data_IF_242482351695
#
_entry.id   IF_242482351695
#
_cell.length_a   1.000
_cell.length_b   1.000
_cell.length_c   1.000
_cell.angle_alpha   90.00
_cell.angle_beta   90.00
_cell.angle_gamma   90.00
#
_symmetry.space_group_name_H-M   'P 1'
#
loop_
_entity.id
_entity.type
_entity.pdbx_description
1 polymer ?
#
# COMPACT_ATOMS: atom_id res chain seq x y z
N UNK A 1 17.64 -7.75 -25.80
CA UNK A 1 17.21 -6.72 -24.91
C UNK A 1 15.94 -6.82 -24.38
N UNK A 2 15.56 -6.83 -23.04
CA UNK A 2 14.40 -7.16 -22.24
C UNK A 2 13.60 -5.90 -22.45
N UNK A 3 13.05 -5.70 -22.81
CA UNK A 3 12.10 -4.09 -23.01
C UNK A 3 11.73 -4.08 -21.48
N UNK A 4 12.26 -2.69 -21.46
CA UNK A 4 11.91 -2.10 -19.89
C UNK A 4 10.91 -1.97 -19.36
N UNK A 5 9.54 -2.00 -20.05
CA UNK A 5 7.87 -2.35 -19.86
C UNK A 5 7.70 -3.39 -19.15
N UNK A 6 8.32 -4.72 -19.51
CA UNK A 6 7.72 -6.22 -18.77
C UNK A 6 8.20 -6.12 -17.09
N UNK A 7 9.11 -5.50 -16.77
CA UNK A 7 9.62 -5.22 -14.80
C UNK A 7 9.05 -5.02 -14.06
N UNK A 8 7.79 -4.40 -14.19
CA UNK A 8 7.39 -3.61 -12.98
C UNK A 8 5.95 -4.11 -13.15
N UNK A 9 5.38 -5.25 -13.05
CA UNK A 9 4.12 -5.58 -13.07
C UNK A 9 4.02 -6.75 -11.99
N UNK A 10 4.76 -6.39 -10.68
CA UNK A 10 4.69 -7.01 -9.46
C UNK A 10 3.53 -6.66 -8.62
N UNK A 11 2.98 -5.33 -8.84
CA UNK A 11 1.63 -4.60 -8.19
C UNK A 11 0.62 -5.10 -8.63
N UNK A 12 0.63 -5.86 -9.81
CA UNK A 12 -0.32 -6.69 -10.41
C UNK A 12 -0.07 -8.52 -10.49
N UNK A 13 0.89 -8.98 -10.43
CA UNK A 13 1.02 -10.60 -10.41
C UNK A 13 1.12 -10.83 -8.82
N UNK A 14 1.07 -10.24 -7.83
CA UNK A 14 1.04 -10.43 -6.34
C UNK A 14 -0.22 -10.85 -5.64
N UNK A 15 -0.40 -11.85 -5.14
CA UNK A 15 -1.53 -12.59 -4.10
C UNK A 15 -1.64 -10.99 -3.32
N UNK A 16 -2.67 -10.13 -3.03
CA UNK A 16 -2.93 -9.25 -2.08
C UNK A 16 -4.20 -10.02 -1.12
N UNK A 17 -3.83 -9.30 0.01
CA UNK A 17 -4.83 -9.64 1.00
C UNK A 17 -5.79 -8.52 0.97
N UNK A 18 -7.24 -9.01 0.57
CA UNK A 18 -8.28 -8.33 0.72
C UNK A 18 -9.05 -7.31 1.91
N UNK A 19 -9.72 -6.83 2.32
CA UNK A 19 -10.94 -6.07 3.57
C UNK A 19 -11.76 -5.74 2.41
N UNK A 20 -13.29 -6.25 2.55
CA UNK A 20 -13.77 -5.91 2.09
C UNK A 20 -14.89 -4.46 3.03
N UNK A 21 -15.20 -3.60 2.50
CA UNK A 21 -15.67 -2.37 3.35
C UNK A 21 -16.53 -1.24 1.57
N UNK A 22 -16.81 -0.61 1.92
CA UNK A 22 -16.82 0.51 1.40
C UNK A 22 -15.48 0.96 0.01
N UNK A 23 -15.80 0.95 -1.29
CA UNK A 23 -14.75 1.40 -2.10
C UNK A 23 -14.23 0.47 -3.42
N UNK A 24 -13.30 0.67 -3.65
CA UNK A 24 -12.33 -0.62 -4.46
C UNK A 24 -11.27 -0.89 -3.59
N UNK A 25 -11.32 -2.18 -3.42
CA UNK A 25 -9.83 -2.28 -2.66
C UNK A 25 -8.39 -2.36 -3.48
N UNK A 26 -8.53 -2.25 -4.46
CA UNK A 26 -7.35 -1.50 -5.42
C UNK A 26 -6.76 -0.26 -5.30
N UNK A 27 -7.79 0.55 -4.86
CA UNK A 27 -8.49 2.43 -4.62
C UNK A 27 -7.00 2.19 -3.45
N UNK A 28 -7.04 1.46 -2.75
CA UNK A 28 -6.27 1.89 -1.09
C UNK A 28 -5.32 0.87 -1.09
N UNK A 29 -4.38 0.72 -1.75
CA UNK A 29 -3.05 -0.62 -1.52
C UNK A 29 -2.13 -0.04 -0.18
N UNK A 30 -2.17 -0.74 1.09
CA UNK A 30 -1.23 -0.89 2.00
C UNK A 30 0.02 -1.91 1.88
N UNK A 31 1.37 -1.54 2.09
CA UNK A 31 2.44 -1.97 2.05
C UNK A 31 2.75 -1.64 3.77
N UNK A 32 2.50 -2.91 4.80
CA UNK A 32 2.80 -3.31 5.81
C UNK A 32 3.91 -4.27 6.02
N UNK A 33 4.48 -4.39 7.57
CA UNK A 33 5.30 -5.64 8.31
C UNK A 33 4.47 -5.90 9.17
N UNK A 34 3.99 -6.87 9.72
CA UNK A 34 3.87 -7.94 10.20
C UNK A 34 4.14 -7.48 11.87
N UNK A 35 5.14 -7.23 12.06
CA UNK A 35 5.82 -6.86 13.36
C UNK A 35 5.76 -5.16 13.85
N UNK A 36 5.26 -4.63 12.92
CA UNK A 36 5.10 -2.91 12.91
C UNK A 36 3.82 -2.70 13.91
N UNK A 37 4.08 -1.65 14.43
CA UNK A 37 2.95 -1.28 15.55
C UNK A 37 1.93 -0.48 15.06
N UNK A 38 2.56 0.73 14.09
CA UNK A 38 2.21 1.61 13.54
C UNK A 38 1.42 0.81 12.16
N UNK A 39 1.97 -0.03 11.45
CA UNK A 39 1.42 -0.83 10.30
C UNK A 39 0.08 -1.57 11.02
N UNK A 40 -0.09 -2.10 12.24
CA UNK A 40 -1.22 -2.46 13.12
C UNK A 40 -2.44 -1.55 13.06
N UNK A 41 -1.59 -0.22 13.47
CA UNK A 41 -2.92 0.90 13.16
C UNK A 41 -3.19 1.49 12.65
N UNK A 42 -2.28 1.25 11.42
CA UNK A 42 -2.85 1.59 10.06
C UNK A 42 -4.03 0.91 9.40
N UNK A 43 -3.67 -0.38 9.63
CA UNK A 43 -4.46 -1.56 9.11
C UNK A 43 -5.83 -1.40 9.51
N UNK A 44 -5.88 -1.36 11.11
CA UNK A 44 -7.12 -1.48 11.89
C UNK A 44 -7.92 -0.15 11.63
N UNK A 45 -7.31 1.18 11.32
CA UNK A 45 -8.02 2.67 11.14
C UNK A 45 -8.98 2.61 9.86
N UNK A 46 -8.22 1.67 8.68
CA UNK A 46 -9.09 1.46 7.15
C UNK A 46 -10.36 0.12 7.57
N UNK A 47 -9.88 -0.32 8.53
CA UNK A 47 -11.03 -1.66 8.72
C UNK A 47 -11.98 -1.23 9.79
N UNK A 48 -12.10 -0.23 11.02
CA UNK A 48 -12.99 1.07 11.44
C UNK A 48 -13.68 1.84 10.47
N UNK A 49 -12.56 2.47 9.54
CA UNK A 49 -13.41 3.45 8.45
C UNK A 49 -14.35 2.31 7.60
N UNK A 50 -14.48 1.04 7.66
CA UNK A 50 -14.85 0.41 6.43
C UNK A 50 -15.18 0.66 4.97
N UNK A 51 -13.49 0.84 5.33
CA UNK A 51 -12.94 1.19 3.35
C UNK A 51 -12.84 -0.42 3.52
N UNK A 52 -12.74 -0.89 1.67
CA UNK A 52 -12.62 -1.73 1.01
C UNK A 52 -10.83 -1.50 0.95
N UNK A 53 -9.70 -2.36 0.72
CA UNK A 53 -8.28 -2.00 0.91
C UNK A 53 -7.97 -3.31 0.62
N UNK A 54 -6.43 -3.24 -0.09
CA UNK A 54 -5.65 -4.55 -0.08
C UNK A 54 -4.20 -3.88 0.45
N UNK A 55 -3.76 -5.15 1.20
CA UNK A 55 -2.70 -4.76 1.56
C UNK A 55 -1.47 -6.41 1.59
N UNK A 56 -0.44 -5.52 2.31
CA UNK A 56 0.57 -6.89 2.18
C UNK A 56 1.75 -6.67 3.14
N UNK A 57 1.61 -8.31 3.93
CA UNK A 57 3.19 -7.96 5.04
C UNK A 57 4.47 -8.17 3.95
N UNK A 58 5.35 -7.70 3.84
CA UNK A 58 6.77 -7.55 3.06
C UNK A 58 7.54 -8.36 3.49
N UNK A 59 7.23 -9.17 5.24
CA UNK A 59 8.35 -9.55 5.70
C UNK A 59 7.47 -11.55 5.49
N UNK A 60 6.08 -11.46 4.60
CA UNK A 60 5.80 -12.88 4.43
C UNK A 60 6.02 -13.52 3.66
N UNK A 61 6.87 -12.67 2.32
CA UNK A 61 6.56 -13.04 1.33
C UNK A 61 8.12 -13.04 0.82
N UNK A 62 8.09 -13.84 -0.52
CA UNK A 62 9.64 -14.54 -0.47
C UNK A 62 10.94 -13.00 -0.88
N UNK A 63 11.94 -13.18 -0.51
CA UNK A 63 12.86 -12.46 -0.48
C UNK A 63 13.25 -11.59 -2.12
N UNK A 64 12.94 -12.62 -3.52
CA UNK A 64 12.66 -12.28 -4.33
C UNK A 64 11.43 -10.90 -4.68
N UNK A 65 10.61 -11.46 -4.12
CA UNK A 65 8.94 -10.75 -4.65
C UNK A 65 9.06 -9.27 -3.86
N UNK A 66 9.80 -9.37 -2.34
CA UNK A 66 9.93 -8.30 -1.39
C UNK A 66 11.34 -7.16 -2.24
N UNK A 67 12.10 -7.71 -2.98
CA UNK A 67 12.64 -6.96 -3.69
C UNK A 67 11.88 -5.99 -4.80
N UNK A 68 11.33 -7.07 -5.59
CA UNK A 68 10.67 -6.72 -6.98
C UNK A 68 9.28 -5.35 -6.58
N UNK A 69 8.32 -5.51 -5.29
CA UNK A 69 7.46 -4.69 -4.84
C UNK A 69 8.15 -3.57 -4.66
N UNK A 70 9.62 -3.18 -3.65
CA UNK A 70 10.13 -2.19 -3.30
C UNK A 70 10.85 -1.45 -5.05
N UNK A 71 11.67 -2.03 -5.63
CA UNK A 71 11.94 -1.55 -6.74
C UNK A 71 11.17 -0.68 -7.76
N UNK A 72 10.14 -1.47 -7.82
CA UNK A 72 8.49 -1.39 -8.66
C UNK A 72 7.87 0.23 -7.89
N UNK A 73 7.67 0.26 -6.12
CA UNK A 73 7.41 1.31 -5.51
C UNK A 73 8.62 2.72 -5.66
N UNK A 74 9.74 2.26 -5.92
CA UNK A 74 11.02 3.17 -6.46
C UNK A 74 10.77 3.50 -7.76
N UNK A 75 10.35 2.21 -9.11
CA UNK A 75 10.14 3.16 -10.02
C UNK A 75 8.97 4.52 -10.22
N UNK A 76 7.70 4.18 -9.19
CA UNK A 76 6.83 4.60 -10.04
C UNK A 76 6.87 5.92 -8.81
N UNK A 77 7.25 5.83 -7.53
CA UNK A 77 7.51 6.90 -6.94
C UNK A 77 9.08 7.69 -6.66
N UNK A 78 9.59 7.46 -7.39
CA UNK A 78 11.29 7.97 -6.83
C UNK A 78 11.69 7.70 -5.88
N UNK A 79 11.33 7.39 -4.73
CA UNK A 79 11.49 6.50 -3.29
C UNK A 79 11.41 5.35 -2.68
N UNK A 80 12.03 5.00 -1.77
CA UNK A 80 12.17 3.34 -1.49
C UNK A 80 10.29 3.92 -0.22
N UNK A 81 9.85 2.39 0.19
CA UNK A 81 8.51 2.51 0.59
C UNK A 81 9.40 2.29 2.14
N UNK A 82 8.59 3.43 3.41
CA UNK A 82 8.45 3.03 4.72
C UNK A 82 7.53 2.81 5.41
N UNK A 83 7.48 1.77 6.25
CA UNK A 83 5.72 1.20 6.65
C UNK A 83 5.60 1.91 7.45
N UNK A 84 4.17 1.71 7.60
CA UNK A 84 3.46 1.64 6.98
C UNK A 84 3.40 2.77 5.28
N UNK A 85 3.08 2.26 4.47
CA UNK A 85 2.94 3.27 3.39
C UNK A 85 1.70 2.40 2.77
N UNK A 86 0.66 3.86 2.36
CA UNK A 86 -0.62 3.92 1.95
C UNK A 86 -0.61 4.17 0.55
N UNK A 87 -1.02 3.28 -0.42
CA UNK A 87 -1.06 4.55 -1.72
C UNK A 87 -2.91 4.08 -2.22
N UNK A 88 -2.38 5.46 -2.53
CA UNK A 88 -4.33 5.65 -2.87
C UNK A 88 -4.11 6.00 -4.31
N UNK A 89 -5.12 5.23 -4.81
CA UNK A 89 -5.45 5.34 -6.28
C UNK A 89 -4.33 4.55 -6.76
N UNK A 90 -3.93 5.22 -7.78
CA UNK A 90 -2.60 4.80 -8.21
C UNK A 90 -1.61 5.82 -8.24
N UNK A 91 -1.25 6.90 -8.13
CA UNK A 91 -0.10 7.87 -7.99
C UNK A 91 0.18 8.78 -6.75
N UNK A 92 -0.83 8.50 -5.73
CA UNK A 92 -0.59 9.18 -4.32
C UNK A 92 -0.25 8.25 -3.42
N UNK A 93 0.80 8.73 -2.75
CA UNK A 93 0.69 7.97 -1.29
C UNK A 93 1.19 8.76 0.45
N UNK A 94 1.20 8.08 1.01
CA UNK A 94 1.15 8.69 2.42
C UNK A 94 2.53 7.53 3.07
N UNK A 95 3.41 7.98 3.69
CA UNK A 95 4.44 7.61 4.70
C UNK A 95 3.85 7.65 6.18
N UNK A 96 4.28 6.38 6.72
CA UNK A 96 3.47 6.43 8.27
C UNK A 96 2.44 6.51 8.46
N UNK A 97 2.19 6.52 9.58
CA UNK A 97 0.54 6.33 10.08
C UNK A 97 0.19 7.86 11.07
N UNK A 98 -0.33 8.57 10.49
CA UNK A 98 -1.39 9.96 11.35
C UNK A 98 -2.50 9.98 10.94
N UNK A 99 -3.16 10.07 11.70
CA UNK A 99 -4.97 9.79 11.28
C UNK A 99 -5.53 10.91 11.01
N UNK A 100 -5.10 12.05 11.62
CA UNK A 100 -5.58 13.87 11.34
C UNK A 100 -4.99 13.66 9.53
N UNK A 101 -3.67 13.33 9.33
CA UNK A 101 -3.31 13.27 7.87
C UNK A 101 -4.26 12.26 7.07
N UNK A 102 -4.35 10.88 7.20
CA UNK A 102 -5.09 10.11 6.75
C UNK A 102 -6.78 10.11 6.64
N UNK A 103 -6.98 11.25 7.58
CA UNK A 103 -8.40 11.34 7.30
C UNK A 103 -8.54 12.36 6.41
N UNK A 104 -7.65 13.80 6.05
CA UNK A 104 -7.72 14.95 5.08
C UNK A 104 -7.27 14.34 3.60
N UNK A 105 -6.73 13.07 3.13
CA UNK A 105 -5.96 12.60 2.36
C UNK A 105 -7.18 11.68 1.30
N UNK A 106 -7.75 10.57 2.40
CA UNK A 106 -8.64 10.02 2.24
C UNK A 106 -9.87 10.32 1.57
N UNK A 107 -10.37 11.04 2.63
CA UNK A 107 -11.76 12.40 2.58
C UNK A 107 -11.39 13.48 2.33
N UNK A 108 -11.06 13.99 1.24
CA UNK A 108 -10.82 15.29 0.97
C UNK A 108 -11.81 16.00 0.60
N UNK A 109 -12.89 15.72 0.53
CA UNK A 109 -14.81 16.14 0.34
C UNK A 109 -14.76 16.60 2.14
N UNK A 110 -14.62 16.52 2.67
CA UNK A 110 -14.62 16.34 4.13
C UNK A 110 -13.97 17.39 5.11
N UNK A 111 -12.83 17.86 4.85
CA UNK A 111 -12.39 19.17 4.94
C UNK A 111 -13.01 20.59 4.45
#
# INVERSE_FOLDING_TARGET
>A
MLKKHERYNMFESIQWLEKEGRGNPAGLTLLTLSTCGFCKSARRYLEERGLAFRYLELNTISPEDKTAIKEEFRAKFERRPSFPTLIIEENRFLVGFNKEQWDEEIFPDNA
#
